data_IF_812729258877
#
_entry.id   IF_812729258877
#
_cell.length_a   1.000
_cell.length_b   1.000
_cell.length_c   1.000
_cell.angle_alpha   90.00
_cell.angle_beta   90.00
_cell.angle_gamma   90.00
#
_symmetry.space_group_name_H-M   'P 1'
#
loop_
_entity.id
_entity.type
_entity.pdbx_description
1 polymer ?
#
# COMPACT_ATOMS: atom_id res chain seq x y z
N UNK A 1 -2.21 12.53 10.18
CA UNK A 1 -1.36 13.19 8.92
C UNK A 1 -0.31 12.43 8.91
N UNK A 2 0.11 12.16 7.83
CA UNK A 2 1.86 11.56 7.11
C UNK A 2 2.42 13.22 6.80
N UNK A 3 3.63 13.01 7.06
CA UNK A 3 4.23 14.26 6.20
C UNK A 3 5.92 14.16 6.23
N UNK A 4 6.25 14.63 4.98
CA UNK A 4 8.08 14.13 4.44
C UNK A 4 8.19 15.57 4.91
N UNK A 5 9.92 15.54 4.65
CA UNK A 5 9.84 16.84 5.47
C UNK A 5 11.83 17.04 4.77
N UNK A 6 12.37 17.53 3.48
CA UNK A 6 13.19 17.33 2.69
C UNK A 6 14.01 15.95 2.53
N UNK A 7 12.96 14.88 2.02
CA UNK A 7 13.38 13.99 1.96
C UNK A 7 14.46 13.41 0.56
N UNK A 8 15.71 13.10 0.54
CA UNK A 8 16.19 12.51 -0.37
C UNK A 8 16.84 11.29 -0.06
N UNK A 9 16.50 10.53 -1.56
CA UNK A 9 17.41 9.11 -1.63
C UNK A 9 17.94 8.90 -2.72
N UNK A 10 19.14 8.04 -1.93
CA UNK A 10 20.27 7.32 -3.04
C UNK A 10 20.26 6.37 -2.73
N UNK A 11 20.63 5.58 -4.17
CA UNK A 11 20.97 4.18 -4.36
C UNK A 11 22.22 4.05 -5.13
N UNK A 12 23.19 3.38 -4.27
CA UNK A 12 24.53 3.19 -4.75
C UNK A 12 24.95 4.52 -4.66
N UNK A 13 25.75 4.86 -6.18
CA UNK A 13 25.98 6.94 -6.33
C UNK A 13 25.42 7.49 -7.37
N UNK A 14 23.90 6.79 -7.38
CA UNK A 14 22.96 7.38 -8.19
C UNK A 14 22.06 8.35 -7.08
N UNK A 15 21.59 9.17 -6.85
CA UNK A 15 21.03 10.73 -6.25
C UNK A 15 19.12 9.70 -7.19
N UNK A 16 18.30 9.76 -6.60
CA UNK A 16 16.98 9.50 -7.17
C UNK A 16 16.38 10.54 -7.14
N UNK A 17 16.01 10.66 -6.14
CA UNK A 17 15.48 12.46 -5.84
C UNK A 17 15.86 13.20 -5.05
N UNK A 18 16.03 14.65 -4.61
CA UNK A 18 16.15 15.36 -3.41
C UNK A 18 14.91 16.52 -2.85
N UNK A 19 15.27 16.64 -1.14
CA UNK A 19 14.28 17.83 -0.86
C UNK A 19 13.29 17.73 -1.18
N UNK A 20 12.55 16.68 -1.34
CA UNK A 20 11.15 15.74 -1.74
C UNK A 20 10.35 16.65 -0.26
N UNK A 21 9.47 17.55 -0.03
CA UNK A 21 8.42 17.74 1.18
C UNK A 21 6.56 17.23 0.84
N UNK A 22 6.12 16.80 1.42
CA UNK A 22 4.76 17.26 1.47
C UNK A 22 4.04 16.79 2.52
N UNK A 23 2.64 16.99 2.57
CA UNK A 23 1.66 16.58 4.03
C UNK A 23 0.25 16.02 3.23
N UNK A 24 0.14 14.88 4.17
CA UNK A 24 -1.10 13.98 3.88
C UNK A 24 -1.94 14.16 4.64
N UNK A 25 -2.78 14.79 4.85
CA UNK A 25 -4.05 14.76 5.86
C UNK A 25 -5.07 13.87 5.86
N UNK A 26 -6.01 13.43 6.68
CA UNK A 26 -6.99 12.62 7.33
C UNK A 26 -7.73 12.57 5.93
N UNK A 27 -8.38 11.51 5.60
CA UNK A 27 -9.24 11.29 4.44
C UNK A 27 -9.02 11.65 2.54
N UNK A 28 -7.52 11.47 2.45
CA UNK A 28 -6.70 12.36 1.51
C UNK A 28 -5.10 10.81 0.92
N UNK A 29 -5.43 11.70 -0.45
CA UNK A 29 -4.31 10.50 -0.73
C UNK A 29 -3.47 10.93 -2.13
N UNK A 30 -2.59 10.63 -1.44
CA UNK A 30 -1.15 10.94 -2.65
C UNK A 30 -1.03 9.54 -4.07
N UNK A 31 -1.00 10.14 -5.26
CA UNK A 31 -0.27 9.34 -6.15
C UNK A 31 1.00 9.87 -6.62
N UNK A 32 2.19 8.63 -6.24
CA UNK A 32 3.39 8.52 -6.67
C UNK A 32 3.37 8.64 -8.26
N UNK A 33 3.81 9.79 -8.81
CA UNK A 33 4.01 9.51 -10.09
C UNK A 33 5.70 9.43 -10.62
N UNK A 34 5.96 9.22 -12.17
CA UNK A 34 7.56 9.91 -12.32
C UNK A 34 7.75 8.53 -13.66
N UNK A 35 9.31 8.91 -14.13
CA UNK A 35 9.25 7.97 -14.55
C UNK A 35 9.76 5.86 -13.97
N UNK A 36 10.40 5.24 -15.19
CA UNK A 36 10.33 3.84 -14.84
C UNK A 36 12.22 4.14 -13.95
N UNK A 37 12.46 3.72 -12.95
CA UNK A 37 13.98 4.08 -12.19
C UNK A 37 13.63 5.85 -11.26
N UNK A 38 12.93 6.47 -11.07
CA UNK A 38 12.44 7.77 -10.59
C UNK A 38 12.72 7.50 -9.22
N UNK A 39 12.70 5.87 -8.46
CA UNK A 39 12.75 6.29 -7.00
C UNK A 39 11.35 5.76 -6.79
N UNK A 40 9.54 5.68 -7.29
CA UNK A 40 9.11 5.30 -6.66
C UNK A 40 8.62 4.55 -5.11
N UNK A 41 9.08 3.37 -5.40
CA UNK A 41 9.06 1.94 -4.76
C UNK A 41 10.18 2.93 -3.47
N UNK A 42 10.91 2.94 -4.05
CA UNK A 42 12.42 3.71 -2.95
C UNK A 42 11.63 4.80 -1.92
N UNK A 43 10.81 5.69 -2.57
CA UNK A 43 9.59 6.45 -1.80
C UNK A 43 8.78 5.98 -0.61
N UNK A 44 8.16 4.75 -1.14
CA UNK A 44 7.11 4.24 -0.66
C UNK A 44 8.12 3.60 0.73
N UNK A 45 9.28 2.73 0.47
CA UNK A 45 9.96 2.15 1.11
C UNK A 45 10.29 2.94 2.62
N UNK A 46 10.70 4.20 1.68
CA UNK A 46 11.22 5.26 3.05
C UNK A 46 9.99 5.39 4.21
N UNK A 47 8.72 5.69 2.98
CA UNK A 47 7.56 6.16 4.00
C UNK A 47 7.00 4.99 4.94
N UNK A 48 7.26 3.80 4.57
CA UNK A 48 7.43 2.64 5.56
C UNK A 48 8.15 2.23 6.90
N UNK A 49 9.12 3.21 6.56
CA UNK A 49 10.30 3.19 7.43
C UNK A 49 11.11 1.70 6.97
N UNK A 50 10.98 1.02 5.87
CA UNK A 50 11.47 -0.11 5.23
C UNK A 50 13.18 0.34 4.90
N UNK A 51 13.54 1.63 4.09
CA UNK A 51 14.54 2.23 3.83
C UNK A 51 15.00 3.42 4.48
N UNK A 52 15.72 3.80 4.97
CA UNK A 52 16.25 5.20 5.55
C UNK A 52 16.52 6.16 4.61
N UNK A 53 16.25 7.69 4.79
CA UNK A 53 16.00 8.25 3.72
C UNK A 53 17.98 8.86 3.74
N UNK A 54 18.53 9.43 2.96
CA UNK A 54 19.71 9.94 2.64
C UNK A 54 19.86 11.19 3.45
N UNK A 55 18.75 11.97 3.60
CA UNK A 55 18.38 13.23 4.36
C UNK A 55 16.82 13.13 4.51
N UNK A 56 16.74 14.15 5.12
CA UNK A 56 15.30 14.42 5.87
C UNK A 56 14.39 13.53 7.09
N UNK A 57 13.61 13.38 7.16
CA UNK A 57 12.51 12.62 7.51
C UNK A 57 11.20 12.35 7.31
N UNK A 58 10.54 11.19 7.77
CA UNK A 58 9.04 11.16 7.84
C UNK A 58 8.47 11.16 9.31
N UNK A 59 7.50 12.06 9.32
CA UNK A 59 6.81 12.02 10.74
C UNK A 59 5.03 11.59 9.90
N UNK A 60 5.10 10.48 10.87
CA UNK A 60 3.45 10.29 11.52
C UNK A 60 2.85 10.80 12.46
N UNK A 61 1.58 11.35 12.68
CA UNK A 61 0.92 12.43 13.87
C UNK A 61 1.96 13.09 14.24
N UNK A 62 2.89 13.51 13.67
CA UNK A 62 3.95 14.91 13.92
C UNK A 62 5.20 14.06 14.77
N UNK A 63 5.05 13.00 14.97
CA UNK A 63 6.16 11.87 15.31
C UNK A 63 7.09 11.37 14.14
N UNK A 64 8.73 11.51 14.50
CA UNK A 64 9.15 10.59 13.73
C UNK A 64 9.44 9.17 13.93
N UNK A 65 8.82 8.86 11.99
CA UNK A 65 8.89 7.19 12.08
C UNK A 65 9.76 6.45 12.54
N UNK A 66 10.88 6.26 12.70
CA UNK A 66 12.06 6.17 12.70
C UNK A 66 12.11 5.41 14.57
N UNK A 67 11.90 6.43 15.29
CA UNK A 67 11.84 6.84 16.80
C UNK A 67 10.94 6.09 17.60
N UNK A 68 9.25 5.87 16.81
CA UNK A 68 8.59 5.64 17.24
C UNK A 68 8.07 3.91 16.16
N UNK A 69 8.98 3.14 15.84
CA UNK A 69 8.82 2.30 14.47
C UNK A 69 8.01 1.29 15.22
N UNK A 70 7.75 0.83 16.43
CA UNK A 70 6.66 -0.14 16.57
C UNK A 70 5.29 0.44 16.59
N UNK A 71 4.88 1.63 17.36
CA UNK A 71 3.58 2.25 17.27
C UNK A 71 3.05 2.50 15.90
N UNK A 72 4.23 2.79 14.84
CA UNK A 72 3.87 3.39 13.36
C UNK A 72 3.58 1.96 12.48
N UNK A 73 4.27 0.95 13.05
CA UNK A 73 4.17 -0.04 11.99
C UNK A 73 2.64 -0.96 12.56
N UNK A 74 2.10 -0.19 13.56
CA UNK A 74 0.75 -0.83 13.77
C UNK A 74 -0.29 -0.58 13.44
N UNK A 75 0.02 1.26 12.59
CA UNK A 75 -0.97 1.93 12.25
C UNK A 75 -0.52 1.61 10.87
N UNK A 76 -0.37 1.12 9.92
CA UNK A 76 0.60 1.28 8.30
C UNK A 76 0.02 -0.15 8.24
N UNK A 77 -0.49 0.13 6.80
CA UNK A 77 -0.82 -1.30 5.85
C UNK A 77 0.43 -1.25 4.60
N UNK A 78 1.24 -1.98 4.43
CA UNK A 78 2.01 -1.67 2.70
C UNK A 78 1.88 -2.78 2.39
N UNK A 79 1.32 -2.90 0.99
CA UNK A 79 1.69 -3.67 -0.39
C UNK A 79 2.70 -3.34 -1.12
N UNK A 80 3.62 -3.84 -0.92
CA UNK A 80 4.80 -4.16 -1.82
C UNK A 80 4.36 -4.52 -3.39
N UNK A 81 5.25 -4.52 -4.46
CA UNK A 81 5.02 -5.02 -5.57
C UNK A 81 5.52 -6.33 -5.42
N UNK A 82 5.66 -7.06 -4.86
CA UNK A 82 5.42 -8.57 -4.81
C UNK A 82 4.56 -8.86 -3.72
N UNK A 83 3.61 -9.79 -3.99
CA UNK A 83 2.24 -10.45 -3.42
C UNK A 83 2.33 -10.64 -1.62
N UNK A 84 4.06 -11.31 -1.76
CA UNK A 84 4.26 -11.39 -0.18
C UNK A 84 3.11 -13.13 0.21
N UNK A 85 2.62 -13.86 -0.62
CA UNK A 85 1.80 -14.97 -0.24
C UNK A 85 2.90 -15.91 -0.66
N UNK A 86 1.85 -16.98 0.24
CA UNK A 86 2.60 -18.46 0.23
C UNK A 86 1.98 -19.43 -0.88
N UNK A 87 2.92 -19.54 -1.95
CA UNK A 87 2.01 -20.37 -2.80
C UNK A 87 1.47 -21.99 -2.13
N UNK A 88 1.75 -22.58 -0.97
CA UNK A 88 1.37 -23.91 -0.76
C UNK A 88 0.09 -23.51 0.19
N UNK A 89 0.02 -22.71 0.80
CA UNK A 89 -1.03 -21.99 1.30
C UNK A 89 -2.19 -21.74 0.47
N UNK A 90 -3.13 -21.95 1.04
CA UNK A 90 -4.83 -21.29 0.60
C UNK A 90 -4.89 -19.84 0.65
N UNK A 91 -6.10 -19.36 -0.07
CA UNK A 91 -6.02 -17.80 -0.02
C UNK A 91 -6.40 -17.57 1.77
N UNK A 92 -7.01 -18.53 2.22
CA UNK A 92 -7.50 -18.29 3.35
C UNK A 92 -6.24 -18.40 4.64
N UNK A 93 -5.75 -19.17 4.35
CA UNK A 93 -4.39 -19.68 5.47
C UNK A 93 -3.66 -18.46 5.04
N UNK A 94 -3.30 -17.79 3.81
CA UNK A 94 -2.44 -16.75 3.17
C UNK A 94 -3.27 -15.36 4.09
N UNK A 95 -4.52 -15.15 4.06
CA UNK A 95 -4.75 -14.13 4.85
C UNK A 95 -4.72 -14.04 6.51
N UNK A 96 -5.24 -15.29 7.04
CA UNK A 96 -5.22 -15.24 8.50
C UNK A 96 -3.64 -15.35 8.69
N UNK A 97 -2.66 -15.90 8.11
CA UNK A 97 -1.63 -15.36 8.51
C UNK A 97 -0.87 -14.11 8.43
N UNK A 98 -1.22 -13.70 7.53
CA UNK A 98 -0.99 -12.08 6.86
C UNK A 98 -1.32 -11.28 8.26
N UNK A 99 -2.76 -11.42 8.79
CA UNK A 99 -3.40 -10.87 9.76
C UNK A 99 -2.79 -11.03 11.34
N UNK A 100 -2.89 -12.40 11.19
CA UNK A 100 -1.78 -13.00 12.94
C UNK A 100 -0.23 -12.06 13.10
N UNK A 101 0.58 -11.76 11.95
CA UNK A 101 1.82 -11.37 11.87
C UNK A 101 1.66 -9.98 11.79
N UNK A 102 0.32 -9.35 11.90
CA UNK A 102 -0.49 -7.95 12.34
C UNK A 102 -0.70 -7.53 13.90
N UNK A 103 -0.80 -9.20 14.78
CA UNK A 103 -1.33 -9.05 15.91
C UNK A 103 -3.05 -8.99 15.42
N UNK A 104 -3.22 -9.47 14.60
CA UNK A 104 -4.97 -8.91 13.90
C UNK A 104 -5.45 -10.73 14.10
N UNK A 105 -6.86 -11.01 14.56
CA UNK A 105 -7.34 -11.78 14.86
C UNK A 105 -8.43 -12.21 14.01
N UNK A 106 -8.73 -12.53 12.94
CA UNK A 106 -9.78 -12.79 12.03
C UNK A 106 -10.17 -13.84 11.45
N UNK A 107 -11.72 -14.01 11.68
CA UNK A 107 -12.51 -15.11 11.70
C UNK A 107 -12.63 -15.53 9.98
N UNK A 108 -13.19 -16.72 10.36
CA UNK A 108 -12.49 -17.46 8.45
C UNK A 108 -14.00 -16.78 7.80
N UNK A 109 -15.30 -16.38 8.57
CA UNK A 109 -16.16 -15.67 7.85
C UNK A 109 -15.78 -14.39 7.42
N UNK A 110 -15.08 -13.55 7.65
CA UNK A 110 -14.27 -12.03 7.50
C UNK A 110 -13.16 -12.29 6.76
N UNK A 111 -12.32 -13.30 6.54
CA UNK A 111 -11.91 -13.67 5.55
C UNK A 111 -12.60 -13.76 4.24
N UNK A 112 -13.78 -14.97 4.56
CA UNK A 112 -14.54 -15.53 2.93
C UNK A 112 -15.20 -13.70 2.52
N UNK A 113 -15.76 -12.96 3.36
CA UNK A 113 -16.39 -11.75 2.91
C UNK A 113 -15.59 -11.01 2.27
N UNK A 114 -13.75 -10.71 2.60
CA UNK A 114 -13.07 -10.13 2.14
C UNK A 114 -12.69 -10.69 1.02
N UNK A 115 -12.41 -11.97 0.60
CA UNK A 115 -12.39 -12.53 -0.67
C UNK A 115 -13.67 -12.55 -1.27
N UNK A 116 -14.71 -12.39 -0.91
CA UNK A 116 -16.07 -12.08 -2.12
C UNK A 116 -15.98 -11.02 -2.58
N UNK A 117 -15.44 -9.82 -1.75
CA UNK A 117 -15.27 -8.73 -2.29
C UNK A 117 -14.70 -8.38 -3.53
N UNK A 118 -13.75 -8.73 -2.70
CA UNK A 118 -12.55 -8.83 -4.11
C UNK A 118 -12.18 -10.02 -5.47
N UNK A 119 -13.41 -10.47 -5.53
CA UNK A 119 -14.04 -11.16 -6.23
C UNK A 119 -13.93 -12.75 -6.50
N UNK A 120 -13.26 -13.46 -5.43
CA UNK A 120 -13.07 -14.92 -5.58
C UNK A 120 -13.73 -15.58 -4.70
N UNK A 121 -14.84 -15.70 -4.92
CA UNK A 121 -15.96 -16.19 -4.06
C UNK A 121 -15.44 -18.08 -4.66
N UNK A 122 -15.37 -18.62 -3.81
CA UNK A 122 -15.72 -20.22 -4.16
C UNK A 122 -14.21 -20.78 -3.95
N UNK A 123 -13.13 -19.82 -4.17
CA UNK A 123 -11.52 -20.02 -4.37
C UNK A 123 -10.62 -19.57 -3.02
N UNK A 124 -11.41 -19.77 -2.29
CA UNK A 124 -10.51 -19.11 -0.71
C UNK A 124 -9.79 -20.26 -0.07
N UNK A 125 -10.15 -21.78 -0.68
CA UNK A 125 -9.57 -22.70 0.01
C UNK A 125 -8.25 -23.89 -0.76
N UNK A 126 -8.32 -22.97 -2.03
CA UNK A 126 -7.82 -23.63 -3.46
C UNK A 126 -6.09 -22.81 -2.44
N UNK A 127 -4.62 -23.81 -2.43
CA UNK A 127 -3.32 -23.11 -2.55
C UNK A 127 -3.60 -22.14 -4.04
N UNK A 128 -2.63 -21.13 -3.09
CA UNK A 128 -2.29 -20.17 -4.12
C UNK A 128 -1.19 -20.13 -5.63
N UNK A 129 -0.65 -20.87 -5.38
CA UNK A 129 -0.09 -21.49 -6.57
C UNK A 129 -0.56 -22.70 -7.94
N UNK A 130 -1.89 -22.48 -7.49
CA UNK A 130 -2.88 -22.69 -8.71
C UNK A 130 -3.80 -22.12 -9.58
N UNK A 131 -3.75 -20.68 -8.65
CA UNK A 131 -4.13 -19.43 -9.02
C UNK A 131 -3.51 -18.76 -9.98
N UNK A 132 -4.67 -17.78 -11.15
CA UNK A 132 -3.82 -17.06 -11.84
C UNK A 132 -2.85 -15.81 -11.20
N UNK A 133 -2.36 -15.13 -11.98
CA UNK A 133 -1.88 -13.85 -11.12
C UNK A 133 -3.01 -12.97 -10.84
N UNK A 134 -3.60 -12.65 -11.48
CA UNK A 134 -4.65 -11.82 -11.42
C UNK A 134 -5.42 -11.94 -10.10
N UNK A 135 -5.92 -13.37 -9.84
CA UNK A 135 -6.69 -14.03 -8.92
C UNK A 135 -5.32 -14.31 -7.42
N UNK A 136 -4.12 -14.27 -7.49
CA UNK A 136 -3.18 -13.86 -6.29
C UNK A 136 -2.86 -12.05 -6.35
N UNK A 137 -3.19 -11.90 -7.02
CA UNK A 137 -3.20 -10.17 -6.75
C UNK A 137 -4.41 -9.77 -6.06
N UNK A 138 -5.85 -10.32 -5.91
CA UNK A 138 -7.10 -10.34 -5.66
C UNK A 138 -6.91 -10.93 -3.79
N UNK A 139 -6.18 -11.69 -3.97
CA UNK A 139 -6.08 -12.28 -2.93
C UNK A 139 -5.04 -11.12 -1.40
N UNK A 140 -4.17 -10.84 -2.09
CA UNK A 140 -3.19 -10.08 -1.48
C UNK A 140 -4.06 -8.67 -1.11
N UNK A 141 -4.97 -8.19 -2.16
CA UNK A 141 -5.98 -7.24 -2.08
C UNK A 141 -7.18 -7.43 -0.97
N UNK A 142 -7.61 -8.34 -1.14
CA UNK A 142 -8.29 -9.49 0.31
C UNK A 142 -7.51 -8.86 1.64
N UNK A 143 -6.34 -8.14 1.88
CA UNK A 143 -5.74 -7.92 2.98
C UNK A 143 -5.96 -6.76 3.38
N UNK A 144 -6.54 -5.57 2.23
CA UNK A 144 -7.10 -4.20 2.57
C UNK A 144 -8.22 -3.95 3.28
N UNK A 145 -9.15 -5.33 2.71
CA UNK A 145 -10.23 -5.18 3.92
C UNK A 145 -10.46 -5.66 4.97
N UNK A 146 -9.54 -6.22 5.49
CA UNK A 146 -9.30 -7.14 6.62
C UNK A 146 -8.36 -6.33 7.97
N UNK A 147 -7.87 -4.88 6.84
CA UNK A 147 -7.28 -4.11 7.60
C UNK A 147 -7.82 -3.06 8.36
N UNK A 148 -7.30 -2.70 9.57
CA UNK A 148 -7.89 -1.27 10.22
C UNK A 148 -6.81 -0.51 10.50
N UNK A 149 -5.61 -0.39 9.55
CA UNK A 149 -4.55 -0.04 9.41
C UNK A 149 -5.02 1.75 9.09
N UNK A 150 -4.70 2.89 9.62
CA UNK A 150 -5.15 4.23 9.28
C UNK A 150 -4.86 4.61 7.88
N UNK A 151 -3.48 4.38 7.83
CA UNK A 151 -2.01 4.62 6.41
C UNK A 151 -2.37 3.33 6.05
N UNK A 152 -2.39 3.49 4.53
CA UNK A 152 -2.35 2.58 3.11
C UNK A 152 -1.21 3.30 2.51
N UNK A 153 -0.15 2.08 2.35
CA UNK A 153 0.76 2.88 1.47
C UNK A 153 1.63 1.45 0.28
N UNK A 154 0.44 1.39 -1.03
CA UNK A 154 0.37 0.42 -2.21
C UNK A 154 1.44 0.94 -3.27
N UNK A 155 2.08 -0.29 -3.90
CA UNK A 155 3.02 -0.11 -4.88
C UNK A 155 2.45 -0.89 -5.84
N UNK A 156 2.09 -0.19 -6.97
CA UNK A 156 1.14 -0.59 -8.47
C UNK A 156 0.06 -1.58 -7.84
N UNK A 157 -1.53 -1.28 -7.20
CA UNK A 157 -2.15 -2.19 -6.53
C UNK A 157 -3.19 -2.19 -7.85
N UNK A 158 -3.11 -1.71 -8.96
CA UNK A 158 -3.85 -1.87 -9.96
C UNK A 158 -3.48 -2.74 -10.71
N UNK A 159 -2.16 -2.82 -11.16
CA UNK A 159 -1.34 -3.99 -12.08
C UNK A 159 -2.21 -5.31 -12.24
N UNK A 160 -1.97 -6.16 -13.29
CA UNK A 160 -2.92 -7.18 -13.67
C UNK A 160 -4.37 -7.64 -13.17
N UNK A 161 -4.84 -6.52 -12.47
CA UNK A 161 -6.13 -6.38 -12.67
C UNK A 161 -7.14 -5.87 -13.97
N UNK A 162 -8.34 -6.91 -13.97
CA UNK A 162 -9.43 -6.86 -15.12
C UNK A 162 -10.13 -5.05 -14.71
N UNK A 163 -11.16 -4.63 -15.54
CA UNK A 163 -11.74 -3.92 -14.82
C UNK A 163 -12.35 -3.89 -13.69
N UNK A 164 -13.40 -5.39 -13.88
CA UNK A 164 -14.13 -5.28 -12.01
C UNK A 164 -13.06 -5.18 -11.18
N UNK A 165 -12.13 -5.88 -11.20
CA UNK A 165 -11.37 -5.71 -10.51
C UNK A 165 -10.96 -4.53 -9.84
N UNK A 166 -10.95 -4.00 -11.08
CA UNK A 166 -9.96 -2.37 -11.01
C UNK A 166 -11.25 -1.47 -9.47
N UNK A 167 -12.36 -1.62 -10.72
CA UNK A 167 -13.49 -1.13 -9.86
C UNK A 167 -13.86 -1.63 -8.10
N UNK A 168 -13.74 -2.87 -8.21
CA UNK A 168 -13.35 -3.30 -6.87
C UNK A 168 -12.83 -2.72 -5.81
N UNK A 169 -11.31 -2.79 -6.39
CA UNK A 169 -10.09 -1.96 -5.53
C UNK A 169 -10.60 -0.46 -5.47
N UNK A 170 -10.99 0.37 -6.12
CA UNK A 170 -11.75 1.83 -6.31
C UNK A 170 -12.38 2.23 -5.02
N UNK A 171 -13.29 1.11 -4.84
CA UNK A 171 -14.76 1.13 -3.59
C UNK A 171 -14.37 0.83 -2.56
N UNK A 172 -13.14 0.16 -2.47
CA UNK A 172 -12.89 0.07 -0.93
C UNK A 172 -11.56 1.10 -0.57
N UNK A 173 -10.85 1.71 -1.44
CA UNK A 173 -9.94 3.07 -1.39
C UNK A 173 -10.74 4.24 -1.11
N UNK A 174 -12.00 4.30 -1.62
CA UNK A 174 -13.11 5.04 -1.27
C UNK A 174 -13.58 5.43 -0.13
N UNK A 175 -14.02 3.63 0.48
CA UNK A 175 -14.46 3.50 1.26
C UNK A 175 -13.35 4.14 2.80
N UNK A 176 -12.13 3.27 2.11
CA UNK A 176 -10.62 3.57 4.01
C UNK A 176 -10.79 5.56 3.63
N UNK A 177 -10.83 6.55 2.55
CA UNK A 177 -10.53 7.55 2.30
C UNK A 177 -11.68 8.22 3.86
N UNK A 178 -13.05 7.85 3.47
CA UNK A 178 -14.51 8.11 3.52
C UNK A 178 -14.54 7.92 5.01
N UNK A 179 -13.57 7.16 5.62
CA UNK A 179 -13.51 6.72 7.02
C UNK A 179 -12.61 7.66 8.01
N UNK A 180 -11.64 8.29 6.98
CA UNK A 180 -10.65 9.07 7.91
C UNK A 180 -9.54 8.37 7.26
N UNK A 181 -9.09 7.55 6.81
CA UNK A 181 -7.77 6.72 6.03
C UNK A 181 -7.02 7.26 5.33
N UNK A 182 -5.98 7.18 5.43
CA UNK A 182 -4.47 7.78 4.65
C UNK A 182 -3.94 7.05 3.33
N UNK A 183 -3.85 7.49 1.92
CA UNK A 183 -3.45 6.66 1.09
C UNK A 183 -2.34 7.25 0.52
N UNK A 184 -1.62 6.73 -0.03
CA UNK A 184 -0.30 6.48 -0.96
C UNK A 184 -0.30 5.09 -1.56
N UNK A 185 -0.07 5.63 -3.13
CA UNK A 185 0.07 4.63 -4.41
C UNK A 185 1.15 4.94 -5.47
N UNK A 186 1.37 3.77 -5.97
CA UNK A 186 1.86 4.21 -7.13
C UNK A 186 0.70 3.68 -8.39
N UNK A 187 0.95 4.63 -9.75
CA UNK A 187 0.00 3.64 -10.38
C UNK A 187 0.67 3.98 -11.93
N UNK A 188 0.72 3.32 -12.66
CA UNK A 188 0.88 3.74 -14.16
C UNK A 188 -0.29 4.19 -14.29
N UNK A 189 -2.00 4.01 -14.34
CA UNK A 189 -2.75 4.08 -14.85
C UNK A 189 -3.21 5.28 -14.24
N UNK A 190 -3.81 6.70 -15.04
CA UNK A 190 -5.28 7.91 -13.68
C UNK A 190 -6.07 6.38 -13.45
N UNK A 191 -5.97 7.40 -12.28
CA UNK A 191 -7.30 6.41 -11.28
C UNK A 191 -7.97 7.97 -10.49
N UNK A 192 -8.84 7.74 -10.43
CA UNK A 192 -9.49 8.91 -10.15
C UNK A 192 -10.68 8.22 -8.67
N UNK A 193 -10.30 8.97 -7.44
CA UNK A 193 -10.87 8.75 -6.30
C UNK A 193 -12.18 9.82 -5.87
N UNK A 194 -12.70 9.27 -5.27
CA UNK A 194 -14.11 10.42 -4.47
C UNK A 194 -13.48 11.39 -3.27
N UNK A 195 -12.45 10.83 -2.50
CA UNK A 195 -11.40 11.68 -1.55
C UNK A 195 -10.81 12.45 -2.71
N UNK A 196 -10.55 13.85 -1.98
CA UNK A 196 -9.23 14.44 -2.04
C UNK A 196 -7.64 13.98 -2.15
N UNK A 197 -6.95 14.58 -3.15
CA UNK A 197 -5.99 13.85 -3.19
C UNK A 197 -5.03 14.79 -4.53
N UNK A 198 -4.04 14.11 -4.39
CA UNK A 198 -2.94 15.41 -5.48
C UNK A 198 -1.76 13.92 -6.16
N UNK A 199 -1.64 14.12 -6.73
CA UNK A 199 -0.24 14.16 -7.76
C UNK A 199 1.12 14.40 -7.47
N UNK A 200 2.12 13.19 -6.91
CA UNK A 200 3.47 14.18 -6.46
C UNK A 200 4.30 13.08 -7.58
N UNK A 201 4.98 14.03 -8.55
CA UNK A 201 5.55 14.17 -9.24
C UNK A 201 6.74 14.10 -9.33
N UNK A 202 7.95 12.79 -9.39
CA UNK A 202 9.38 12.40 -8.67
C UNK A 202 10.25 13.05 -9.97
N UNK A 203 9.97 13.18 -10.98
CA UNK A 203 10.47 13.94 -12.02
C UNK A 203 11.18 15.45 -11.73
N UNK A 204 10.46 16.13 -10.99
CA UNK A 204 10.21 17.47 -10.37
C UNK A 204 11.34 17.62 -9.15
N UNK A 205 11.78 16.33 -8.58
CA UNK A 205 12.46 16.33 -7.81
C UNK A 205 13.93 15.51 -8.03
N UNK A 206 14.03 15.13 -9.21
CA UNK A 206 14.99 15.01 -9.80
C UNK A 206 16.43 14.73 -9.38
N UNK A 207 17.70 14.40 -9.14
CA UNK A 207 18.76 14.91 -8.99
C UNK A 207 19.83 14.84 -9.97
#
# INVERSE_FOLDING_TARGET
MLSAHQLSCQRGTKRLFQGLSFSLPSGHWIQVKGPNGAGKTSLLRILCGLSNPAQGEVLWQGQNTQSTRSAFNAELYYQGHGLALKEELSATENLQSGAALRGLSVSPQAVQAALSKVGLKGRSQLPVKVLSQGQKRRVALAGLVLSSAPLWILDEPFAALDVAAQSSLQGILDQHLAQGGLLVFTSHQPIELQAPGEDLDLGVFAA
#
